data_IF_822057310209
#
_entry.id   IF_822057310209
#
_cell.length_a   1.000
_cell.length_b   1.000
_cell.length_c   1.000
_cell.angle_alpha   90.00
_cell.angle_beta   90.00
_cell.angle_gamma   90.00
#
_symmetry.space_group_name_H-M   'P 1'
#
loop_
_entity.id
_entity.type
_entity.pdbx_description
1 polymer ?
#
# COMPACT_ATOMS: atom_id res chain seq x y z
N UNK A 1 -6.26 32.94 -15.59
CA UNK A 1 -5.64 34.38 -15.14
C UNK A 1 -5.45 34.33 -13.61
N UNK A 2 -7.05 33.84 -13.07
CA UNK A 2 -6.88 33.84 -11.34
C UNK A 2 -6.86 32.86 -10.58
N UNK A 3 -6.34 31.65 -10.76
CA UNK A 3 -5.83 30.64 -10.66
C UNK A 3 -4.39 30.71 -10.30
N UNK A 4 -3.28 31.19 -11.12
CA UNK A 4 -1.88 31.52 -11.24
C UNK A 4 -1.22 32.25 -10.41
N UNK A 5 -2.75 33.35 -9.90
CA UNK A 5 -2.00 34.71 -9.39
C UNK A 5 -2.18 34.13 -7.73
N UNK A 6 -3.29 32.78 -7.30
CA UNK A 6 -3.09 32.78 -5.87
C UNK A 6 -2.28 31.93 -5.41
N UNK A 7 -1.49 32.57 -4.11
CA UNK A 7 -0.49 31.46 -3.80
C UNK A 7 -0.47 30.53 -3.26
N UNK A 8 -1.95 30.01 -2.72
CA UNK A 8 -1.79 28.64 -2.68
C UNK A 8 -2.13 27.36 -3.41
N UNK A 9 -2.58 27.90 -4.50
CA UNK A 9 -2.39 27.23 -5.40
C UNK A 9 -0.84 26.09 -5.90
N UNK A 10 0.27 26.84 -6.41
CA UNK A 10 1.46 26.17 -6.21
C UNK A 10 1.49 25.01 -5.11
N UNK A 11 1.69 25.36 -3.85
CA UNK A 11 1.67 24.17 -2.82
C UNK A 11 1.03 23.15 -2.58
N UNK A 12 -0.46 23.66 -2.63
CA UNK A 12 -1.49 22.48 -3.09
C UNK A 12 -0.94 21.25 -3.93
N UNK A 13 -0.40 21.90 -5.43
CA UNK A 13 -0.45 20.77 -6.02
C UNK A 13 0.98 20.07 -5.99
N UNK A 14 2.24 20.91 -5.61
CA UNK A 14 2.95 20.23 -4.98
C UNK A 14 2.69 18.95 -3.77
N UNK A 15 2.00 19.46 -2.91
CA UNK A 15 1.15 18.38 -1.79
C UNK A 15 0.62 17.46 -2.80
N UNK A 16 0.11 17.95 -3.59
CA UNK A 16 -0.99 16.31 -4.35
C UNK A 16 0.36 15.64 -5.13
N UNK A 17 1.24 16.04 -5.80
CA UNK A 17 1.94 15.39 -6.85
C UNK A 17 3.07 14.95 -5.41
N UNK A 18 3.47 14.84 -4.34
CA UNK A 18 4.07 14.77 -3.32
C UNK A 18 3.11 13.21 -2.62
N UNK A 19 2.25 13.29 -2.09
CA UNK A 19 1.24 12.37 -1.79
C UNK A 19 1.02 11.38 -2.73
N UNK A 20 0.57 11.72 -4.22
CA UNK A 20 0.92 10.57 -5.26
C UNK A 20 1.64 9.95 -5.65
N UNK A 21 2.74 10.19 -5.17
CA UNK A 21 4.37 9.54 -5.05
C UNK A 21 4.26 8.73 -4.13
N UNK A 22 4.11 9.16 -3.32
CA UNK A 22 4.14 8.49 -2.28
C UNK A 22 3.35 7.09 -2.36
N UNK A 23 1.72 7.48 -2.37
CA UNK A 23 0.70 6.27 -3.03
C UNK A 23 1.47 5.08 -3.59
N UNK A 24 1.83 5.86 -4.84
CA UNK A 24 2.21 4.99 -6.21
C UNK A 24 3.30 3.94 -5.56
N UNK A 25 4.54 4.50 -5.28
CA UNK A 25 5.81 4.21 -4.54
C UNK A 25 5.29 2.90 -3.71
N UNK A 26 4.48 3.21 -2.50
CA UNK A 26 4.10 2.75 -1.45
C UNK A 26 3.08 1.32 -1.71
N UNK A 27 2.07 1.20 -3.08
CA UNK A 27 1.25 0.58 -3.68
C UNK A 27 2.20 -0.33 -4.31
N UNK A 28 2.84 0.01 -5.09
CA UNK A 28 3.85 -0.86 -6.16
C UNK A 28 4.35 -1.52 -5.51
N UNK A 29 5.59 -0.98 -4.70
CA UNK A 29 6.06 -1.73 -3.69
C UNK A 29 5.87 -2.90 -2.70
N UNK A 30 4.57 -2.63 -1.90
CA UNK A 30 4.21 -3.77 -0.99
C UNK A 30 3.77 -4.45 -2.00
N UNK A 31 2.42 -4.19 -2.97
CA UNK A 31 2.12 -4.71 -4.06
C UNK A 31 2.79 -6.26 -4.59
N UNK A 32 4.59 -5.97 -5.09
CA UNK A 32 5.17 -6.64 -5.75
C UNK A 32 5.75 -7.25 -4.46
N UNK A 33 6.28 -6.87 -3.28
CA UNK A 33 6.67 -7.77 -2.42
C UNK A 33 5.43 -9.06 -2.19
N UNK A 34 4.42 -9.24 -1.27
CA UNK A 34 3.15 -9.40 -1.45
C UNK A 34 2.92 -10.45 -2.70
N UNK A 35 3.01 -10.19 -4.20
CA UNK A 35 3.13 -11.22 -5.22
C UNK A 35 4.17 -12.13 -4.90
N UNK A 36 5.15 -11.59 -4.86
CA UNK A 36 6.16 -12.63 -5.24
C UNK A 36 6.33 -13.31 -3.35
N UNK A 37 6.01 -12.76 -2.72
CA UNK A 37 5.40 -13.94 -1.52
C UNK A 37 4.46 -14.93 -1.43
N UNK A 38 3.43 -14.41 -2.45
CA UNK A 38 1.80 -15.27 -2.79
C UNK A 38 2.68 -16.23 -3.55
N UNK A 39 3.48 -15.93 -4.58
CA UNK A 39 4.22 -16.32 -5.81
C UNK A 39 4.79 -17.60 -5.46
N UNK A 40 5.02 -17.52 -4.20
CA UNK A 40 6.11 -18.87 -3.44
C UNK A 40 5.25 -19.88 -2.88
N UNK A 41 6.12 -20.79 -2.35
CA UNK A 41 5.39 -22.20 -2.33
C UNK A 41 4.64 -22.04 -0.27
N UNK A 42 3.74 -21.36 -0.28
CA UNK A 42 3.13 -21.26 0.97
C UNK A 42 2.14 -21.90 1.15
N UNK A 43 1.67 -22.67 2.73
CA UNK A 43 0.94 -22.85 2.86
C UNK A 43 -0.26 -22.39 2.75
N UNK A 44 -1.57 -22.33 2.91
CA UNK A 44 -3.11 -21.26 2.46
C UNK A 44 -3.23 -20.73 1.70
N UNK A 45 -1.92 -20.39 0.72
CA UNK A 45 -2.35 -19.61 -0.54
C UNK A 45 -3.42 -18.68 -0.43
N UNK A 46 -4.27 -19.85 -1.29
CA UNK A 46 -6.20 -19.54 -1.47
C UNK A 46 -6.11 -18.47 -0.41
N UNK A 47 -6.27 -18.91 0.36
CA UNK A 47 -6.39 -18.18 1.67
C UNK A 47 -6.15 -16.77 2.13
N UNK A 48 -4.89 -16.37 1.84
CA UNK A 48 -4.48 -15.08 1.66
C UNK A 48 -4.93 -14.43 0.80
N UNK A 49 -5.01 -14.95 -0.73
CA UNK A 49 -5.81 -14.16 -1.38
C UNK A 49 -6.74 -13.72 -1.18
N UNK A 50 -7.54 -14.36 -0.81
CA UNK A 50 -9.00 -14.21 -0.23
C UNK A 50 -8.93 -12.61 0.77
N UNK A 51 -8.10 -13.42 2.13
CA UNK A 51 -8.14 -11.78 2.81
C UNK A 51 -7.49 -11.02 2.05
N UNK A 52 -6.16 -10.96 1.08
CA UNK A 52 -5.85 -9.24 0.49
C UNK A 52 -6.80 -8.78 -0.35
N UNK A 53 -8.13 -9.50 -0.56
CA UNK A 53 -8.93 -9.36 -1.74
C UNK A 53 -10.20 -8.70 -1.00
N UNK A 54 -10.57 -8.60 0.15
CA UNK A 54 -11.35 -8.24 0.95
C UNK A 54 -11.18 -6.70 1.13
N UNK A 55 -10.11 -5.42 0.77
CA UNK A 55 -10.04 -4.23 1.39
C UNK A 55 -10.59 -3.92 -0.52
N UNK A 56 -10.38 -4.60 -1.04
CA UNK A 56 -10.52 -4.06 -3.25
C UNK A 56 -11.94 -4.20 -3.00
N UNK A 57 -13.07 -5.39 -2.89
CA UNK A 57 -13.99 -5.17 -3.07
C UNK A 57 -15.00 -4.49 -2.09
N UNK A 58 -14.48 -3.71 -1.05
CA UNK A 58 -15.05 -3.20 -0.25
C UNK A 58 -15.51 -1.27 -1.05
N UNK A 59 -16.77 -1.03 -0.75
CA UNK A 59 -17.16 0.56 -1.28
C UNK A 59 -16.48 1.19 -0.54
N UNK A 60 -15.20 2.07 -1.11
CA UNK A 60 -14.19 3.23 -0.80
C UNK A 60 -14.94 4.12 0.45
N UNK A 61 -16.33 4.44 -0.08
CA UNK A 61 -17.30 5.08 1.68
C UNK A 61 -17.39 4.07 2.70
N UNK A 62 -17.90 3.12 2.49
CA UNK A 62 -17.49 2.52 3.76
C UNK A 62 -15.91 2.52 4.50
N UNK A 63 -15.37 2.22 3.55
CA UNK A 63 -13.61 2.27 4.08
C UNK A 63 -13.30 3.61 4.60
N UNK A 64 -13.95 4.54 4.29
CA UNK A 64 -13.46 5.87 4.89
C UNK A 64 -14.15 6.02 6.30
N UNK A 65 -15.69 5.69 6.01
CA UNK A 65 -16.16 6.03 7.24
C UNK A 65 -15.57 4.87 8.26
N UNK A 66 -15.18 3.63 8.27
CA UNK A 66 -14.38 2.68 9.45
C UNK A 66 -13.10 3.52 9.80
N UNK A 67 -12.34 3.42 8.34
CA UNK A 67 -10.91 4.66 9.19
C UNK A 67 -11.25 5.72 9.37
N UNK A 68 -12.13 6.56 9.14
CA UNK A 68 -12.69 8.15 10.03
C UNK A 68 -12.61 7.59 11.01
N UNK A 69 -13.42 6.99 11.85
CA UNK A 69 -14.06 6.27 13.30
C UNK A 69 -12.72 5.76 14.29
N UNK A 70 -11.91 4.90 13.69
CA UNK A 70 -10.66 4.39 13.61
C UNK A 70 -9.71 5.92 14.11
N UNK A 71 -9.31 6.55 13.41
CA UNK A 71 -8.54 7.59 13.10
C UNK A 71 -8.58 8.76 14.22
N UNK A 72 -9.80 9.01 14.61
CA UNK A 72 -10.44 9.68 15.84
C UNK A 72 -10.54 9.42 16.85
N UNK A 73 -10.76 7.91 17.02
CA UNK A 73 -11.46 7.11 18.64
C UNK A 73 -10.01 6.07 18.92
N UNK A 74 -10.44 5.01 18.33
CA UNK A 74 -9.43 3.80 19.57
C UNK A 74 -7.93 4.23 18.79
N UNK A 75 -7.89 4.57 17.72
CA UNK A 75 -6.04 4.68 17.53
C UNK A 75 -5.61 5.67 18.72
N UNK A 76 -6.19 7.24 18.90
CA UNK A 76 -6.02 8.25 19.91
C UNK A 76 -5.78 7.31 21.01
N UNK A 77 -6.58 6.52 21.41
CA UNK A 77 -6.60 6.02 22.65
C UNK A 77 -5.64 4.95 22.93
N UNK A 78 -5.27 4.14 22.10
CA UNK A 78 -4.58 3.57 21.93
C UNK A 78 -3.03 4.20 21.69
N UNK A 79 -2.85 5.29 21.49
CA UNK A 79 -1.59 5.85 21.65
C UNK A 79 -1.58 6.83 22.91
N UNK A 80 -2.35 7.41 23.74
CA UNK A 80 -2.68 7.41 25.13
C UNK A 80 -1.96 6.45 26.16
N UNK A 81 -2.56 5.02 25.76
CA UNK A 81 -2.44 4.05 26.60
C UNK A 81 -0.81 3.75 26.15
N UNK A 82 -0.26 3.66 25.30
CA UNK A 82 1.13 3.69 24.98
C UNK A 82 2.88 4.64 24.81
N UNK A 83 1.48 6.02 25.72
CA UNK A 83 2.43 7.11 25.91
C UNK A 83 2.80 7.41 24.44
N UNK A 84 2.58 7.68 23.40
CA UNK A 84 3.00 7.91 22.26
C UNK A 84 2.20 9.06 21.35
N UNK A 85 2.89 10.05 21.78
CA UNK A 85 2.59 11.82 21.60
C UNK A 85 1.70 12.02 20.34
N UNK A 86 2.52 11.77 19.15
CA UNK A 86 1.85 12.03 17.49
C UNK A 86 0.68 10.94 17.61
N UNK A 87 0.43 9.75 18.02
CA UNK A 87 -0.46 8.58 17.93
C UNK A 87 -1.68 9.29 19.36
N UNK A 88 -1.68 9.46 20.05
CA UNK A 88 -2.57 9.91 21.12
C UNK A 88 -3.31 11.59 20.84
N UNK A 89 -3.24 11.76 19.15
CA UNK A 89 -4.49 12.97 19.08
C UNK A 89 -4.82 12.23 17.61
N UNK A 90 -6.27 12.87 17.05
CA UNK A 90 -7.15 12.40 16.41
C UNK A 90 -6.29 12.82 14.84
N UNK A 91 -5.51 12.36 14.23
CA UNK A 91 -4.78 12.67 13.21
C UNK A 91 -5.86 13.21 12.13
N UNK A 92 -7.26 12.80 12.42
CA UNK A 92 -8.43 13.72 11.05
C UNK A 92 -8.40 15.23 11.40
N UNK A 93 -8.40 15.23 12.50
CA UNK A 93 -8.56 16.53 13.49
C UNK A 93 -7.20 17.58 13.28
N UNK A 94 -5.93 16.78 13.19
CA UNK A 94 -5.06 17.71 12.89
C UNK A 94 -4.55 17.87 11.73
N UNK A 95 -4.56 19.08 10.84
CA UNK A 95 -3.88 19.81 9.56
C UNK A 95 -2.37 19.12 9.44
N UNK A 96 -1.97 18.83 9.98
CA UNK A 96 -0.09 18.28 10.02
C UNK A 96 -0.03 16.83 9.77
N UNK A 97 -1.76 16.37 10.32
CA UNK A 97 -1.01 14.73 10.15
C UNK A 97 -2.47 14.25 8.96
N UNK A 98 -3.34 14.62 8.74
CA UNK A 98 -4.71 14.49 8.30
C UNK A 98 -3.83 13.46 6.55
N UNK A 99 -3.39 13.63 6.02
CA UNK A 99 -2.71 13.98 4.94
C UNK A 99 -2.39 12.26 5.22
N UNK A 100 -1.78 11.86 6.44
CA UNK A 100 -1.19 10.15 6.70
C UNK A 100 -2.27 8.89 6.51
N UNK A 101 -3.28 9.51 7.35
CA UNK A 101 -4.67 8.24 6.98
C UNK A 101 -5.26 8.33 5.27
N UNK A 102 -4.98 9.55 4.87
CA UNK A 102 -5.40 9.16 2.93
C UNK A 102 -4.50 8.36 2.75
N UNK A 103 -2.62 8.60 2.81
CA UNK A 103 -1.94 8.04 1.76
C UNK A 103 -1.75 6.73 2.33
N UNK A 104 -2.04 6.16 3.93
CA UNK A 104 -2.62 5.15 4.47
C UNK A 104 -3.31 4.12 3.75
N UNK A 105 -4.63 4.51 3.65
CA UNK A 105 -5.87 3.88 3.25
C UNK A 105 -5.73 3.84 1.81
N UNK A 106 -5.48 4.72 1.09
CA UNK A 106 -5.07 4.41 -0.54
C UNK A 106 -4.06 3.55 -0.96
N UNK A 107 -3.01 3.45 -0.06
CA UNK A 107 -1.77 2.86 -0.55
C UNK A 107 -2.45 1.20 0.57
N UNK A 108 -3.21 0.76 1.25
CA UNK A 108 -3.54 -0.67 2.03
C UNK A 108 -4.83 -0.90 0.97
N UNK A 109 -5.73 0.21 0.62
CA UNK A 109 -6.25 -0.44 -0.79
C UNK A 109 -5.97 -0.94 -1.93
N UNK A 110 -4.43 0.46 -2.53
CA UNK A 110 -4.42 0.18 -3.82
C UNK A 110 -2.87 -1.25 -3.82
N UNK A 111 -2.87 -1.85 -3.05
CA UNK A 111 -1.95 -2.96 -2.75
C UNK A 111 -2.54 -3.97 -3.08
N UNK A 112 -4.07 -4.39 -2.40
CA UNK A 112 -4.91 -5.30 -3.00
C UNK A 112 -5.04 -5.75 -4.80
N UNK A 113 -5.19 -4.42 -5.24
CA UNK A 113 -5.46 -4.89 -6.52
C UNK A 113 -3.97 -4.99 -7.32
N UNK A 114 -2.87 -4.07 -6.70
CA UNK A 114 -1.81 -4.18 -7.46
C UNK A 114 -0.70 -5.77 -6.99
N UNK A 115 -1.25 -6.61 -5.87
CA UNK A 115 -0.63 -7.50 -5.75
C UNK A 115 -1.53 -8.43 -6.57
N UNK A 116 -2.56 -8.48 -6.58
CA UNK A 116 -3.22 -9.50 -7.87
C UNK A 116 -2.65 -9.52 -9.54
N UNK A 117 -2.26 -8.32 -9.85
CA UNK A 117 -2.08 -8.12 -11.16
C UNK A 117 -0.86 -8.42 -11.14
N UNK A 118 0.25 -8.06 -10.05
CA UNK A 118 1.44 -8.52 -10.25
C UNK A 118 1.83 -10.57 -10.02
N UNK A 119 0.79 -10.98 -8.85
CA UNK A 119 0.82 -12.10 -9.16
C UNK A 119 0.16 -13.23 -10.22
N UNK A 120 -0.57 -12.72 -10.84
CA UNK A 120 -1.33 -13.32 -12.10
C UNK A 120 0.34 -12.88 -13.23
N UNK A 121 0.85 -11.41 -13.70
CA UNK A 121 1.91 -11.31 -14.50
C UNK A 121 2.69 -12.55 -14.04
N UNK A 122 3.36 -12.80 -12.81
CA UNK A 122 4.62 -13.93 -12.52
C UNK A 122 4.25 -14.76 -12.33
N UNK A 123 2.58 -15.58 -12.29
CA UNK A 123 1.80 -17.16 -12.78
C UNK A 123 2.45 -17.12 -14.16
N UNK A 124 2.53 -16.44 -15.31
CA UNK A 124 2.40 -16.66 -16.61
C UNK A 124 4.07 -16.81 -16.89
N UNK A 125 5.05 -16.79 -15.81
CA UNK A 125 6.60 -17.08 -15.55
C UNK A 125 7.19 -18.54 -15.97
N UNK A 126 7.26 -19.27 -16.71
CA UNK A 126 7.47 -20.64 -16.77
C UNK A 126 8.54 -21.03 -15.51
N UNK A 127 8.24 -21.92 -15.24
CA UNK A 127 8.96 -22.34 -13.89
C UNK A 127 10.43 -23.17 -14.00
N UNK A 128 10.32 -23.46 -15.35
CA UNK A 128 11.52 -23.91 -16.49
C UNK A 128 13.02 -23.00 -16.03
N UNK A 129 12.46 -21.56 -16.37
CA UNK A 129 13.33 -20.31 -16.10
C UNK A 129 13.72 -19.99 -14.80
N UNK A 130 13.20 -20.45 -13.55
CA UNK A 130 13.76 -20.68 -12.31
C UNK A 130 14.22 -21.61 -12.20
N UNK A 131 13.86 -22.75 -12.30
CA UNK A 131 14.85 -24.01 -12.53
C UNK A 131 16.34 -23.79 -13.13
N UNK A 132 16.49 -23.18 -14.20
CA UNK A 132 17.45 -22.69 -14.39
C UNK A 132 18.40 -21.97 -14.54
N UNK A 133 17.65 -20.85 -13.53
CA UNK A 133 18.69 -20.09 -12.81
C UNK A 133 19.36 -20.75 -11.65
N UNK A 134 18.78 -21.87 -10.77
CA UNK A 134 18.82 -22.37 -9.68
C UNK A 134 20.20 -22.99 -10.25
N UNK A 135 20.35 -23.51 -11.22
CA UNK A 135 21.41 -24.30 -11.25
C UNK A 135 22.69 -23.34 -11.89
N UNK A 136 22.48 -22.52 -12.73
CA UNK A 136 23.38 -21.41 -12.80
C UNK A 136 23.68 -20.55 -11.07
N UNK A 137 23.17 -20.86 -10.46
CA UNK A 137 23.63 -20.40 -8.97
C UNK A 137 23.02 -19.01 -8.53
N UNK A 138 22.17 -18.24 -9.44
CA UNK A 138 21.65 -17.27 -8.77
C UNK A 138 21.19 -17.21 -7.87
N UNK A 139 21.25 -15.93 -6.99
CA UNK A 139 20.77 -15.72 -5.56
C UNK A 139 19.00 -14.84 -6.11
N UNK A 140 18.87 -15.40 -4.77
CA UNK A 140 17.25 -14.68 -4.93
C UNK A 140 16.96 -13.81 -5.06
N UNK A 141 18.13 -12.58 -4.72
CA UNK A 141 17.99 -11.15 -5.28
C UNK A 141 18.06 -10.56 -6.94
N UNK A 142 18.82 -11.67 -7.34
CA UNK A 142 19.33 -11.70 -8.66
C UNK A 142 18.07 -11.77 -9.77
N UNK A 143 17.50 -12.89 -9.09
CA UNK A 143 15.76 -13.74 -9.12
C UNK A 143 14.69 -12.67 -9.43
N UNK A 144 14.85 -11.78 -8.36
CA UNK A 144 14.24 -10.70 -8.26
C UNK A 144 14.40 -9.46 -9.00
N UNK A 145 15.41 -8.99 -9.66
CA UNK A 145 15.49 -8.06 -10.68
C UNK A 145 15.71 -8.39 -12.25
N UNK A 146 16.01 -9.84 -12.11
CA UNK A 146 16.59 -10.42 -13.75
C UNK A 146 15.01 -11.14 -14.03
N UNK A 147 14.43 -12.00 -13.63
CA UNK A 147 13.44 -12.41 -13.70
C UNK A 147 11.84 -12.48 -13.39
N UNK A 148 11.66 -11.84 -12.19
CA UNK A 148 10.77 -11.57 -11.03
C UNK A 148 10.14 -9.91 -11.75
#
# INVERSE_FOLDING_TARGET
LAMFQDSRVGPAYLFTIFIAVLITIGTNFLGMFLAVLLNSKIAFKNGFRAIFFIPYTLSVLVIGYVFKYIFMTPLPAIGQALHIDWLSTSMISNPDLAWFPIVFLSIWQGVAYSTLLYLAGLQTIDNEIYEAAAIDGVSAWQNFWQIT
#
